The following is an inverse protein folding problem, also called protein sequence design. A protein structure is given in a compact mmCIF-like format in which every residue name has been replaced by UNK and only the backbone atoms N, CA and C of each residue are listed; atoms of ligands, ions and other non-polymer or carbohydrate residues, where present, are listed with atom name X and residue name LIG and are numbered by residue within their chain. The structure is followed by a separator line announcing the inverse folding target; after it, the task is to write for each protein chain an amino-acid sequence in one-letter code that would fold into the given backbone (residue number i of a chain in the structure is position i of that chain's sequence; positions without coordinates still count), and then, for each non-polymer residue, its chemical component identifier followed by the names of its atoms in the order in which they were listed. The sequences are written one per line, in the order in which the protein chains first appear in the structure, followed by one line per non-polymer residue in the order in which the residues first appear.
data_IF_541441462869
#
_entry.id   IF_541441462869
#
_cell.length_a   1.000
_cell.length_b   1.000
_cell.length_c   1.000
_cell.angle_alpha   90.00
_cell.angle_beta   90.00
_cell.angle_gamma   90.00
#
_symmetry.space_group_name_H-M   'P 1'
#
loop_
_entity.id
_entity.type
_entity.pdbx_description
1 polymer ?
#
# COMPACT_ATOMS: atom_id res chain seq x y z
N UNK A 1 -17.36 5.76 -12.62
CA UNK A 1 -16.04 4.72 -13.55
C UNK A 1 -16.59 3.17 -12.53
N UNK A 2 -16.90 2.65 -13.80
CA UNK A 2 -17.78 1.40 -12.57
C UNK A 2 -16.71 -0.17 -12.87
N UNK A 3 -16.58 -1.21 -11.96
CA UNK A 3 -16.21 -2.19 -12.24
C UNK A 3 -16.13 -2.73 -13.29
N UNK A 4 -18.10 -3.00 -13.61
CA UNK A 4 -18.31 -3.36 -15.17
C UNK A 4 -17.63 -2.05 -15.76
N UNK A 5 -17.06 -2.31 -17.09
CA UNK A 5 -16.63 -1.72 -18.34
C UNK A 5 -18.32 -0.23 -18.49
N UNK A 6 -19.27 -1.14 -18.69
CA UNK A 6 -20.73 -0.67 -18.79
C UNK A 6 -20.58 0.29 -20.33
N UNK A 7 -20.19 -0.77 -20.84
CA UNK A 7 -19.97 -0.35 -22.30
C UNK A 7 -20.78 -0.66 -23.27
N UNK A 8 -21.70 0.13 -24.31
CA UNK A 8 -22.70 -0.25 -24.96
C UNK A 8 -22.24 -1.14 -26.02
N UNK A 9 -22.86 -2.29 -25.79
CA UNK A 9 -22.02 -3.25 -26.83
C UNK A 9 -21.91 -2.96 -28.53
N UNK A 10 -23.32 -2.67 -28.70
CA UNK A 10 -23.69 -2.14 -30.49
C UNK A 10 -22.96 -0.72 -30.76
N UNK A 11 -22.35 0.18 -29.92
CA UNK A 11 -21.71 0.88 -30.21
C UNK A 11 -20.59 1.33 -30.31
N UNK A 12 -20.43 2.08 -31.46
CA UNK A 12 -18.81 1.97 -31.46
C UNK A 12 -17.70 2.86 -30.18
N UNK A 13 -17.05 2.85 -30.04
CA UNK A 13 -15.91 3.70 -29.22
C UNK A 13 -15.97 5.36 -29.15
N UNK A 14 -16.28 5.73 -30.46
CA UNK A 14 -16.73 7.20 -30.61
C UNK A 14 -18.12 7.48 -30.14
N UNK A 15 -18.76 6.33 -30.56
CA UNK A 15 -20.34 6.75 -30.01
C UNK A 15 -20.94 6.35 -28.81
N UNK A 16 -20.23 5.58 -27.92
CA UNK A 16 -19.43 5.33 -26.13
C UNK A 16 -19.71 6.36 -25.63
N UNK A 17 -18.13 7.44 -26.39
CA UNK A 17 -18.00 8.54 -25.46
C UNK A 17 -18.86 9.69 -25.57
N UNK A 18 -19.34 9.63 -27.36
CA UNK A 18 -20.44 10.79 -27.16
C UNK A 18 -21.75 10.96 -26.68
N UNK A 19 -21.85 9.62 -26.30
CA UNK A 19 -23.12 9.50 -25.85
C UNK A 19 -24.25 9.98 -24.66
N UNK A 20 -23.38 10.65 -23.82
CA UNK A 20 -23.93 11.22 -22.53
C UNK A 20 -23.99 12.69 -22.96
N UNK A 21 -23.22 13.17 -24.41
CA UNK A 21 -23.02 14.65 -24.42
C UNK A 21 -24.49 14.73 -25.81
N UNK A 22 -24.75 13.41 -26.18
CA UNK A 22 -26.11 13.42 -27.29
C UNK A 22 -26.72 13.53 -26.35
N UNK A 23 -27.21 13.26 -25.56
CA UNK A 23 -28.92 13.05 -24.42
C UNK A 23 -28.49 14.70 -24.01
N UNK A 24 -27.22 15.34 -23.84
CA UNK A 24 -27.49 16.27 -22.94
C UNK A 24 -27.71 17.89 -24.31
N UNK A 25 -28.02 17.28 -25.65
CA UNK A 25 -27.94 17.72 -26.97
C UNK A 25 -26.98 18.66 -27.40
N UNK A 26 -25.79 18.15 -27.21
CA UNK A 26 -24.35 19.10 -27.55
C UNK A 26 -24.08 19.16 -28.60
N UNK A 27 -24.07 20.38 -29.15
CA UNK A 27 -23.76 20.40 -30.85
C UNK A 27 -22.91 19.03 -31.76
N UNK A 28 -23.19 18.49 -33.04
CA UNK A 28 -21.81 17.58 -33.14
C UNK A 28 -20.28 18.06 -33.42
N UNK A 29 -20.22 19.12 -33.70
CA UNK A 29 -19.06 19.86 -33.91
C UNK A 29 -18.08 19.97 -32.29
N UNK A 30 -19.16 20.33 -31.54
CA UNK A 30 -18.25 20.51 -29.87
C UNK A 30 -17.96 19.15 -29.22
N UNK A 31 -18.92 17.96 -29.79
CA UNK A 31 -18.97 16.41 -29.62
C UNK A 31 -17.82 15.63 -30.12
N UNK A 32 -17.58 15.90 -31.63
CA UNK A 32 -16.54 16.05 -32.49
C UNK A 32 -14.70 16.52 -31.70
N UNK A 33 -15.01 17.55 -31.16
CA UNK A 33 -13.93 18.06 -30.53
C UNK A 33 -14.01 17.70 -29.34
N UNK A 34 -13.92 17.28 -28.34
CA UNK A 34 -14.46 16.64 -27.02
C UNK A 34 -13.96 15.20 -27.74
N UNK A 35 -14.88 14.68 -28.26
CA UNK A 35 -14.28 12.86 -28.39
C UNK A 35 -12.99 12.99 -28.57
N UNK A 36 -12.25 13.85 -29.42
CA UNK A 36 -11.08 14.31 -30.26
C UNK A 36 -9.70 14.52 -29.11
N UNK A 37 -10.22 15.00 -28.52
CA UNK A 37 -9.36 15.57 -27.01
C UNK A 37 -9.22 14.56 -25.86
N UNK A 38 -10.49 13.73 -25.86
CA UNK A 38 -9.96 12.66 -24.95
C UNK A 38 -9.53 11.39 -25.53
N UNK A 39 -9.76 10.99 -26.88
CA UNK A 39 -9.19 9.92 -27.54
C UNK A 39 -7.73 10.19 -27.51
N UNK A 40 -6.74 11.22 -27.70
CA UNK A 40 -5.66 12.11 -27.86
C UNK A 40 -5.12 11.75 -26.49
N UNK A 41 -5.56 12.38 -25.21
CA UNK A 41 -5.26 11.74 -23.63
C UNK A 41 -5.22 10.61 -23.61
N UNK A 42 -6.27 9.71 -24.29
CA UNK A 42 -6.47 8.44 -23.67
C UNK A 42 -5.35 7.61 -24.97
N UNK A 43 -4.59 8.04 -26.11
CA UNK A 43 -3.98 7.51 -26.93
C UNK A 43 -5.27 6.05 -27.55
N UNK A 44 -6.46 6.26 -27.81
CA UNK A 44 -7.02 5.58 -28.03
C UNK A 44 -8.17 5.99 -29.52
N UNK A 45 -7.58 6.84 -30.00
CA UNK A 45 -7.72 7.61 -31.48
C UNK A 45 -7.54 6.67 -32.28
N UNK A 46 -7.36 5.66 -32.58
CA UNK A 46 -6.90 4.35 -33.57
C UNK A 46 -8.08 3.39 -33.29
N UNK A 47 -9.06 3.74 -32.30
CA UNK A 47 -9.77 2.33 -31.81
C UNK A 47 -11.44 3.29 -32.25
N UNK A 48 -11.64 4.07 -32.52
CA UNK A 48 -12.69 5.15 -32.32
C UNK A 48 -14.14 4.26 -33.07
N UNK A 49 -13.65 3.66 -33.97
CA UNK A 49 -14.19 2.70 -35.27
C UNK A 49 -15.28 1.65 -34.72
N UNK A 50 -14.11 1.06 -33.90
CA UNK A 50 -14.34 -0.46 -33.18
C UNK A 50 -15.37 -0.39 -32.59
N UNK A 51 -15.70 -1.79 -32.40
CA UNK A 51 -17.20 -2.14 -30.85
C UNK A 51 -16.55 -2.65 -30.04
N UNK A 52 -16.84 -2.21 -28.27
CA UNK A 52 -16.30 -2.91 -27.89
C UNK A 52 -16.19 -4.38 -27.80
N UNK A 53 -16.70 -4.98 -28.27
CA UNK A 53 -16.03 -6.55 -28.56
C UNK A 53 -15.03 -6.92 -29.47
N UNK A 54 -14.20 -5.89 -30.16
CA UNK A 54 -12.97 -5.79 -30.63
C UNK A 54 -11.75 -5.07 -29.97
N UNK A 55 -11.92 -5.16 -28.54
CA UNK A 55 -10.86 -4.13 -28.02
C UNK A 55 -10.40 -5.50 -27.02
N UNK A 56 -8.89 -5.07 -26.50
CA UNK A 56 -8.55 -5.76 -25.42
C UNK A 56 -9.13 -5.12 -23.91
N UNK A 57 -8.93 -5.59 -22.57
CA UNK A 57 -9.57 -4.80 -21.14
C UNK A 57 -9.04 -3.75 -20.95
N UNK A 58 -7.81 -3.41 -21.38
CA UNK A 58 -7.42 -2.15 -21.12
C UNK A 58 -7.89 -0.80 -22.10
N UNK A 59 -8.13 -1.44 -23.26
CA UNK A 59 -8.82 -0.55 -24.39
C UNK A 59 -10.17 -0.13 -23.89
N UNK A 60 -10.99 -1.08 -23.50
CA UNK A 60 -12.48 -1.16 -23.27
C UNK A 60 -12.00 -0.02 -21.71
N UNK A 61 -11.46 -0.59 -20.81
CA UNK A 61 -11.12 0.59 -19.61
C UNK A 61 -10.86 1.80 -20.11
N UNK A 62 -10.15 2.08 -21.30
CA UNK A 62 -9.37 3.45 -21.66
C UNK A 62 -10.75 4.15 -22.38
N UNK A 63 -11.43 3.28 -23.42
CA UNK A 63 -12.68 3.16 -23.88
C UNK A 63 -13.81 3.88 -22.47
N UNK A 64 -14.10 3.07 -21.21
CA UNK A 64 -14.72 3.21 -20.24
C UNK A 64 -14.68 5.17 -19.60
N UNK A 65 -13.20 5.15 -19.50
CA UNK A 65 -12.54 6.07 -19.16
C UNK A 65 -13.40 7.67 -19.59
N UNK A 66 -12.88 7.62 -20.99
CA UNK A 66 -13.14 8.50 -21.85
C UNK A 66 -14.53 8.72 -21.51
N UNK A 67 -15.38 7.89 -21.58
CA UNK A 67 -17.05 8.68 -21.70
C UNK A 67 -17.19 9.34 -20.09
N UNK A 68 -16.19 9.37 -19.04
CA UNK A 68 -16.50 9.49 -18.02
C UNK A 68 -15.61 11.59 -18.37
N UNK A 69 -14.62 11.36 -18.72
CA UNK A 69 -13.81 12.41 -19.19
C UNK A 69 -14.57 13.46 -20.30
N UNK A 70 -15.18 13.06 -21.30
CA UNK A 70 -16.02 13.76 -22.17
C UNK A 70 -17.51 14.86 -21.42
N UNK A 71 -17.40 14.26 -20.11
CA UNK A 71 -18.34 15.54 -19.35
C UNK A 71 -17.83 16.32 -18.76
N UNK A 72 -16.43 16.50 -18.54
CA UNK A 72 -15.54 17.83 -17.34
C UNK A 72 -16.49 17.90 -16.10
N UNK A 73 -16.70 16.77 -15.27
CA UNK A 73 -17.58 17.13 -14.35
C UNK A 73 -15.89 17.43 -12.96
N UNK A 74 -16.81 18.06 -12.42
CA UNK A 74 -15.79 18.67 -10.62
C UNK A 74 -15.80 17.51 -10.25
N UNK A 75 -16.11 16.04 -10.01
CA UNK A 75 -15.43 15.30 -9.05
C UNK A 75 -15.75 14.34 -10.09
N UNK A 76 -14.59 13.31 -10.17
CA UNK A 76 -14.92 11.74 -10.10
C UNK A 76 -14.81 10.97 -9.39
N UNK A 77 -15.66 9.91 -9.36
CA UNK A 77 -15.71 8.82 -8.65
C UNK A 77 -15.33 7.19 -9.43
N UNK A 78 -14.26 6.59 -9.29
CA UNK A 78 -14.12 5.10 -9.48
C UNK A 78 -14.10 4.65 -8.37
N UNK A 79 -14.90 3.13 -8.93
CA UNK A 79 -15.40 2.07 -8.07
C UNK A 79 -14.37 0.80 -8.46
N UNK A 80 -13.36 0.58 -7.94
CA UNK A 80 -12.60 -0.32 -8.17
C UNK A 80 -12.05 -0.81 -9.95
N UNK A 81 -11.66 0.35 -10.16
CA UNK A 81 -11.79 0.49 -11.67
C UNK A 81 -10.56 -0.54 -12.35
N UNK A 82 -9.66 -0.91 -11.57
CA UNK A 82 -8.47 -1.62 -12.02
C UNK A 82 -8.35 -3.36 -11.43
N UNK A 83 -9.73 -4.11 -11.08
CA UNK A 83 -9.43 -5.21 -10.37
C UNK A 83 -10.12 -6.74 -11.69
N UNK A 84 -10.41 -6.37 -12.49
CA UNK A 84 -10.89 -6.97 -13.64
C UNK A 84 -9.95 -7.09 -14.63
N UNK A 85 -8.47 -6.52 -14.35
CA UNK A 85 -7.20 -6.53 -15.40
C UNK A 85 -6.26 -7.68 -14.89
N UNK A 86 -5.78 -7.76 -15.87
CA UNK A 86 -4.40 -8.77 -15.36
C UNK A 86 -3.43 -7.82 -14.57
N UNK A 87 -2.32 -8.43 -13.73
CA UNK A 87 -1.43 -7.90 -13.22
C UNK A 87 -0.21 -6.71 -13.88
N UNK A 88 0.25 -7.20 -14.99
CA UNK A 88 0.66 -6.02 -16.05
C UNK A 88 -0.06 -4.92 -16.11
N UNK A 89 -1.29 -5.35 -16.64
CA UNK A 89 -1.95 -3.97 -17.26
C UNK A 89 -2.43 -3.29 -16.30
N UNK A 90 -2.66 -3.80 -15.01
CA UNK A 90 -2.85 -2.85 -13.88
C UNK A 90 -1.81 -2.26 -13.78
N UNK A 91 -0.37 -2.39 -13.25
CA UNK A 91 0.92 -1.42 -13.41
C UNK A 91 0.93 -0.50 -14.47
N UNK A 92 -0.27 -0.80 -16.02
CA UNK A 92 0.35 0.79 -17.07
C UNK A 92 -0.83 1.15 -16.67
N UNK A 93 -1.98 1.14 -16.13
CA UNK A 93 -3.52 1.52 -16.16
C UNK A 93 -2.92 2.49 -15.08
N UNK A 94 -2.89 1.63 -13.75
CA UNK A 94 -2.22 2.51 -12.66
C UNK A 94 -1.50 4.01 -12.64
N UNK A 95 -0.58 3.95 -13.73
CA UNK A 95 0.84 4.71 -14.59
C UNK A 95 -0.52 6.13 -15.06
N UNK A 96 -1.02 5.33 -16.15
CA UNK A 96 -2.17 6.64 -16.65
C UNK A 96 -2.87 7.10 -15.96
N UNK A 97 -3.48 6.47 -15.02
CA UNK A 97 -4.52 7.14 -14.02
C UNK A 97 -4.06 8.28 -13.33
N UNK A 98 -2.70 7.53 -12.66
CA UNK A 98 -1.95 8.76 -12.12
C UNK A 98 -1.80 10.02 -13.14
N UNK A 99 -1.48 10.12 -13.94
CA UNK A 99 -0.46 10.86 -14.91
C UNK A 99 -2.20 11.72 -15.48
N UNK A 100 -3.09 10.84 -15.74
CA UNK A 100 -4.37 11.60 -15.69
C UNK A 100 -5.08 13.10 -14.62
N UNK A 101 -5.16 12.00 -13.42
CA UNK A 101 -4.86 12.87 -12.37
C UNK A 101 -4.37 14.53 -12.15
N UNK A 102 -2.97 14.03 -12.39
CA UNK A 102 -2.32 14.96 -12.44
C UNK A 102 -2.20 15.90 -13.66
N UNK A 103 -2.87 15.82 -15.04
CA UNK A 103 -2.84 16.52 -15.80
C UNK A 103 -4.46 17.16 -15.79
N UNK A 104 -5.56 16.76 -15.46
CA UNK A 104 -6.77 17.61 -15.15
C UNK A 104 -6.84 18.11 -13.56
N UNK A 105 -6.12 17.87 -12.95
CA UNK A 105 -6.08 18.60 -11.66
C UNK A 105 -7.42 18.73 -10.87
N UNK A 106 -8.69 17.73 -11.31
CA UNK A 106 -9.95 17.67 -10.40
C UNK A 106 -9.83 16.79 -9.69
N UNK A 107 -10.75 16.89 -8.81
CA UNK A 107 -11.29 16.33 -7.42
C UNK A 107 -11.36 14.45 -7.85
N UNK A 108 -10.53 13.51 -7.55
CA UNK A 108 -10.85 12.16 -7.31
C UNK A 108 -11.15 11.49 -6.55
N UNK A 109 -11.86 10.48 -6.29
CA UNK A 109 -12.49 9.54 -5.31
C UNK A 109 -12.42 8.21 -5.80
N UNK A 110 -11.52 7.33 -5.50
CA UNK A 110 -10.86 6.24 -5.73
C UNK A 110 -11.23 5.06 -5.05
N UNK A 111 -12.19 4.57 -5.04
CA UNK A 111 -12.47 3.02 -3.87
C UNK A 111 -11.71 1.85 -4.62
N UNK A 112 -10.47 1.13 -3.42
CA UNK A 112 -10.21 -0.13 -4.01
C UNK A 112 -9.62 -1.18 -2.61
N UNK A 113 -9.73 -1.93 -2.66
CA UNK A 113 -9.09 -2.99 -1.34
C UNK A 113 -8.12 -3.68 -1.64
N UNK A 114 -7.27 -3.06 -3.03
CA UNK A 114 -5.39 -2.96 -3.52
C UNK A 114 -4.62 -2.03 -2.49
N UNK A 115 -3.74 -2.49 -1.58
CA UNK A 115 -2.88 -1.59 -1.17
C UNK A 115 -1.79 -0.77 -1.61
N UNK A 116 -1.49 -1.67 -2.86
CA UNK A 116 -0.41 -0.57 -3.73
C UNK A 116 -0.99 0.23 -4.77
N UNK A 117 -2.44 0.10 -5.08
CA UNK A 117 -2.67 0.72 -5.62
C UNK A 117 -3.36 2.04 -4.91
N UNK A 118 -3.78 1.98 -4.13
CA UNK A 118 -4.24 3.08 -2.50
C UNK A 118 -2.48 3.97 -2.42
N UNK A 119 -1.80 3.00 -2.09
CA UNK A 119 -0.40 4.18 -2.09
C UNK A 119 0.16 5.11 -2.93
N UNK A 120 0.15 4.25 -4.07
CA UNK A 120 1.29 5.02 -5.20
C UNK A 120 -0.52 5.82 -5.95
N UNK A 121 -1.27 5.92 -5.99
CA UNK A 121 -2.40 6.75 -6.91
C UNK A 121 -3.07 7.54 -6.21
N UNK A 122 -3.29 7.51 -4.73
CA UNK A 122 -4.25 8.36 -3.91
C UNK A 122 -2.90 9.84 -3.02
N UNK A 123 -3.05 10.98 -2.95
CA UNK A 123 -2.72 12.11 -2.38
C UNK A 123 -3.39 11.63 -0.86
N UNK A 124 -4.59 11.70 -0.92
CA UNK A 124 -4.91 11.26 0.83
C UNK A 124 -5.58 9.57 0.86
N UNK A 125 -5.15 9.61 1.76
CA UNK A 125 -6.24 7.84 2.23
C UNK A 125 -6.47 7.86 3.08
N UNK A 126 -8.33 7.34 2.76
CA UNK A 126 -9.06 6.72 4.03
C UNK A 126 -9.66 5.18 4.54
N UNK A 127 -8.52 4.95 5.28
CA UNK A 127 -8.50 4.00 5.79
C UNK A 127 -10.24 3.24 6.42
N UNK A 128 -10.68 2.25 6.04
CA UNK A 128 -12.20 1.95 6.70
C UNK A 128 -11.91 0.23 6.60
N UNK A 129 -12.29 0.09 8.14
CA UNK A 129 -12.85 -1.17 8.80
C UNK A 129 -14.67 -0.91 9.18
N UNK A 130 -15.13 -2.17 8.30
CA UNK A 130 -16.41 -2.42 9.40
C UNK A 130 -17.91 -1.27 8.93
N UNK A 131 -17.35 -0.09 7.84
CA UNK A 131 -17.77 0.96 7.94
C UNK A 131 -17.53 2.11 8.24
N UNK A 132 -16.33 2.08 9.30
CA UNK A 132 -15.59 3.16 10.47
C UNK A 132 -14.63 4.12 9.89
N UNK A 133 -14.60 4.73 9.41
CA UNK A 133 -13.31 5.67 9.65
C UNK A 133 -12.38 5.53 10.33
N UNK A 134 -11.21 4.75 10.11
CA UNK A 134 -9.75 4.40 10.73
C UNK A 134 -8.80 5.22 11.03
N UNK A 135 -8.50 5.81 9.59
CA UNK A 135 -7.22 6.77 9.37
C UNK A 135 -7.95 7.51 8.42
N UNK A 136 -7.06 8.73 8.56
CA UNK A 136 -7.72 8.99 7.27
C UNK A 136 -6.07 10.28 6.91
N UNK A 137 -5.23 10.03 5.77
CA UNK A 137 -3.87 10.63 6.14
C UNK A 137 -3.16 10.48 4.45
N UNK A 138 -1.81 10.87 4.10
CA UNK A 138 -1.26 10.83 3.29
C UNK A 138 -0.28 9.62 3.20
N UNK A 139 -0.67 8.86 1.84
CA UNK A 139 0.27 7.36 1.45
C UNK A 139 1.32 7.27 2.74
N UNK A 140 2.17 8.54 3.07
CA UNK A 140 3.56 8.38 3.91
C UNK A 140 2.64 8.27 5.52
N UNK A 141 1.94 8.94 6.42
CA UNK A 141 1.36 9.05 7.30
C UNK A 141 0.47 7.87 7.43
N UNK A 142 -0.31 7.36 6.64
CA UNK A 142 -0.75 5.78 6.81
C UNK A 142 0.10 4.99 6.87
N UNK A 143 1.36 4.50 6.45
CA UNK A 143 2.42 3.62 6.08
C UNK A 143 3.54 3.71 8.00
N UNK A 144 3.91 4.72 7.69
CA UNK A 144 4.67 5.26 8.82
C UNK A 144 4.35 5.63 10.19
N UNK A 145 2.74 5.73 10.31
CA UNK A 145 2.40 6.10 11.31
C UNK A 145 0.70 5.94 11.44
N UNK A 146 0.63 4.61 11.47
CA UNK A 146 -0.71 3.80 11.42
C UNK A 146 -0.87 4.12 13.09
N UNK A 147 -2.74 4.61 13.41
CA UNK A 147 -2.99 5.05 14.55
C UNK A 147 -3.65 4.40 15.19
N UNK A 148 -4.14 2.63 15.04
CA UNK A 148 -3.82 1.63 15.40
C UNK A 148 -3.61 0.28 14.89
N UNK A 149 -3.48 -1.02 15.67
CA UNK A 149 -3.25 -1.97 14.54
C UNK A 149 -3.63 -2.83 13.40
N UNK A 150 -4.97 -2.28 13.02
CA UNK A 150 -5.22 -2.54 11.95
C UNK A 150 -5.04 -1.73 10.81
N UNK A 151 -5.00 -0.57 10.73
CA UNK A 151 -4.36 0.08 10.06
C UNK A 151 -2.85 -0.52 9.52
N UNK A 152 -1.66 -0.19 10.79
CA UNK A 152 -0.43 -1.54 10.43
C UNK A 152 -0.50 -2.50 9.76
N UNK A 153 -1.38 -3.36 9.89
CA UNK A 153 -1.15 -4.76 9.73
C UNK A 153 -2.34 -4.78 8.19
N UNK A 154 -3.09 -3.91 8.12
CA UNK A 154 -3.79 -3.89 6.66
C UNK A 154 -3.03 -2.97 5.78
N UNK A 155 -2.14 -2.10 6.11
CA UNK A 155 -1.47 -1.43 5.27
C UNK A 155 0.03 -1.74 4.53
N UNK A 156 0.61 -2.46 4.14
CA UNK A 156 1.59 -2.93 3.34
C UNK A 156 1.75 -4.78 3.10
N UNK A 157 2.86 -4.71 2.07
CA UNK A 157 2.66 -5.90 1.45
C UNK A 157 4.18 -6.22 1.03
N UNK A 158 4.83 -7.57 2.37
CA UNK A 158 4.30 -7.83 3.21
C UNK A 158 3.93 -7.15 4.66
N UNK A 159 2.57 -7.72 5.36
CA UNK A 159 2.26 -6.78 6.29
C UNK A 159 3.75 -6.73 7.65
N UNK A 160 3.31 -5.67 8.31
CA UNK A 160 3.69 -5.18 9.48
C UNK A 160 4.02 -6.34 10.37
N UNK A 161 5.19 -6.70 11.16
CA UNK A 161 4.95 -7.88 12.14
C UNK A 161 4.65 -7.23 13.15
N UNK A 162 3.90 -8.06 14.17
CA UNK A 162 3.10 -7.38 15.59
C UNK A 162 3.53 -8.25 16.36
N UNK A 163 3.94 -8.04 17.28
CA UNK A 163 4.45 -9.40 18.35
C UNK A 163 4.57 -8.68 19.72
N UNK A 164 4.01 -9.59 20.54
CA UNK A 164 4.01 -9.60 21.89
C UNK A 164 5.27 -9.17 22.70
N UNK A 165 5.17 -8.35 23.36
CA UNK A 165 6.62 -7.32 23.69
C UNK A 165 6.09 -6.96 25.23
N UNK A 166 7.30 -7.34 26.42
CA UNK A 166 7.57 -6.58 27.41
C UNK A 166 8.01 -5.41 27.68
N UNK A 167 8.03 -4.41 27.75
CA UNK A 167 8.05 -2.98 28.48
C UNK A 167 9.52 -3.47 29.61
N UNK A 168 10.25 -2.92 29.44
CA UNK A 168 11.63 -3.49 30.74
C UNK A 168 11.96 -2.08 30.91
N UNK A 169 12.42 -1.52 32.61
CA UNK A 169 14.02 -0.99 32.35
C UNK A 169 15.41 -1.60 32.32
N UNK A 170 16.05 -1.28 30.66
CA UNK A 170 17.44 -1.62 30.07
C UNK A 170 18.30 -0.54 30.63
N UNK A 171 19.59 -1.18 30.91
CA UNK A 171 20.89 0.09 31.46
C UNK A 171 20.91 1.19 31.10
N UNK A 172 20.52 1.53 29.39
CA UNK A 172 20.61 2.31 28.69
C UNK A 172 19.03 3.35 28.47
N UNK A 173 17.83 3.46 29.41
CA UNK A 173 16.69 3.47 29.42
C UNK A 173 15.64 1.88 29.22
N UNK A 174 14.61 2.54 28.32
CA UNK A 174 13.71 1.70 28.23
C UNK A 174 14.09 0.71 26.99
N UNK A 175 13.54 -0.46 27.43
CA UNK A 175 13.81 -1.17 26.07
C UNK A 175 12.42 -2.81 25.95
N UNK A 176 12.26 -2.98 25.23
CA UNK A 176 11.56 -3.96 24.75
C UNK A 176 12.33 -5.26 24.66
N UNK A 177 11.41 -6.54 25.27
CA UNK A 177 11.93 -7.88 25.49
C UNK A 177 11.18 -8.81 24.85
N UNK A 178 11.31 -9.32 24.37
CA UNK A 178 10.54 -10.22 23.15
C UNK A 178 11.10 -11.61 23.02
N UNK A 179 10.43 -12.78 23.69
CA UNK A 179 10.80 -13.53 23.60
C UNK A 179 10.91 -14.44 22.32
N UNK A 180 12.07 -15.25 22.69
CA UNK A 180 12.62 -16.29 21.49
C UNK A 180 12.28 -17.96 21.95
N UNK A 181 12.00 -18.71 20.91
CA UNK A 181 11.82 -19.96 21.08
C UNK A 181 13.58 -20.59 21.39
N UNK A 182 13.78 -21.21 22.59
CA UNK A 182 15.41 -21.78 22.79
C UNK A 182 15.90 -20.80 22.98
N UNK A 183 16.21 -19.95 23.42
CA UNK A 183 17.02 -18.56 23.85
C UNK A 183 16.27 -17.51 24.70
N UNK A 184 17.38 -16.70 25.50
CA UNK A 184 17.55 -15.98 26.13
C UNK A 184 16.73 -14.89 25.26
N UNK A 185 15.85 -13.95 25.60
CA UNK A 185 14.72 -13.04 25.32
C UNK A 185 15.87 -11.71 24.56
N UNK A 186 15.36 -11.50 23.39
CA UNK A 186 15.67 -10.35 22.84
C UNK A 186 15.47 -8.77 23.08
N UNK A 187 16.29 -8.31 23.65
CA UNK A 187 16.25 -6.81 24.25
C UNK A 187 16.58 -5.96 23.53
N UNK A 188 15.46 -4.97 23.22
CA UNK A 188 15.61 -4.07 22.01
C UNK A 188 15.58 -2.32 22.49
N UNK A 189 16.58 -1.89 22.91
CA UNK A 189 16.29 -0.33 23.37
C UNK A 189 15.12 0.30 22.54
N UNK A 190 14.39 1.32 23.38
CA UNK A 190 13.41 1.94 22.62
C UNK A 190 13.86 3.27 22.81
N UNK A 191 13.83 4.19 21.56
CA UNK A 191 14.23 5.63 21.22
C UNK A 191 13.26 6.34 22.62
N UNK A 192 14.11 7.45 23.38
CA UNK A 192 14.07 8.43 24.35
C UNK A 192 13.06 9.88 23.25
N UNK A 193 11.98 9.79 23.92
CA UNK A 193 10.40 10.56 23.75
C UNK A 193 9.44 9.20 23.18
N UNK A 194 9.52 8.37 23.18
CA UNK A 194 8.17 7.69 23.60
C UNK A 194 7.52 7.98 24.87
N UNK A 195 6.90 8.95 25.47
CA UNK A 195 6.52 9.56 26.77
C UNK A 195 5.10 8.49 27.29
N UNK A 196 4.95 8.13 26.11
CA UNK A 196 3.13 6.87 26.31
C UNK A 196 3.97 5.67 26.86
N UNK A 197 5.37 4.88 26.34
CA UNK A 197 5.66 3.32 26.68
C UNK A 197 6.50 3.18 27.90
N UNK A 198 6.26 4.89 28.76
CA UNK A 198 6.96 4.56 30.42
C UNK A 198 5.84 3.66 31.00
N UNK A 199 4.26 4.77 30.86
CA UNK A 199 3.50 4.05 32.05
C UNK A 199 3.39 2.57 31.47
N UNK A 200 3.99 2.08 30.29
CA UNK A 200 3.90 0.70 30.35
C UNK A 200 5.10 -0.45 30.83
N UNK A 201 6.20 -0.17 31.74
CA UNK A 201 6.88 -0.80 32.45
C UNK A 201 6.42 -1.75 32.61
N UNK A 202 7.40 -3.17 32.92
CA UNK A 202 6.65 -4.64 33.40
C UNK A 202 5.41 -4.89 32.60
N UNK A 203 4.90 -4.41 32.27
CA UNK A 203 3.52 -4.99 30.97
C UNK A 203 4.07 -5.42 29.84
N UNK A 204 3.18 -5.73 29.30
CA UNK A 204 2.92 -6.27 27.64
C UNK A 204 2.23 -5.09 26.92
N UNK A 205 3.28 -4.96 25.98
CA UNK A 205 2.72 -4.02 24.60
C UNK A 205 2.34 -4.78 22.86
N UNK A 206 1.99 -4.27 21.87
CA UNK A 206 1.82 -4.72 21.23
C UNK A 206 3.36 -3.98 19.98
N UNK A 207 4.62 -4.65 19.91
CA UNK A 207 5.63 -4.27 18.93
C UNK A 207 5.59 -4.40 17.36
N UNK A 208 5.43 -3.25 16.66
CA UNK A 208 5.25 -3.14 15.65
C UNK A 208 6.67 -2.88 14.78
N UNK A 209 6.82 -3.70 13.66
CA UNK A 209 8.12 -3.19 13.15
C UNK A 209 7.82 -4.02 11.81
N UNK A 210 7.72 -3.04 10.62
CA UNK A 210 7.71 -3.15 9.48
C UNK A 210 8.78 -4.61 8.80
N UNK A 211 8.75 -5.38 7.53
CA UNK A 211 9.40 -6.12 7.19
C UNK A 211 10.94 -5.62 6.68
N UNK A 212 10.92 -4.55 6.00
CA UNK A 212 11.76 -3.79 5.43
C UNK A 212 12.99 -3.33 6.20
N UNK A 213 12.01 -2.77 7.94
CA UNK A 213 13.30 -2.53 9.07
C UNK A 213 13.73 -3.48 9.72
N UNK A 214 13.60 -4.58 9.08
CA UNK A 214 14.29 -5.98 9.99
C UNK A 214 14.91 -6.73 8.55
N UNK A 215 16.61 -6.60 8.70
CA UNK A 215 17.24 -6.88 7.79
C UNK A 215 18.34 -7.41 7.93
N UNK A 216 19.58 -7.78 6.99
CA UNK A 216 20.49 -8.10 7.72
C UNK A 216 21.87 -6.90 7.97
N UNK A 217 23.10 -6.75 8.64
CA UNK A 217 23.70 -5.93 9.04
C UNK A 217 24.36 -4.99 7.87
N UNK A 218 24.31 -5.27 6.72
CA UNK A 218 25.15 -5.02 5.06
C UNK A 218 23.95 -4.22 4.61
N UNK A 219 22.38 -4.90 4.99
CA UNK A 219 21.28 -4.15 4.14
C UNK A 219 20.95 -2.68 4.92
N UNK A 220 20.81 -2.88 6.23
CA UNK A 220 20.93 -1.62 7.46
C UNK A 220 20.92 -0.44 6.47
N UNK A 221 19.90 0.41 7.01
CA UNK A 221 19.81 2.07 6.67
C UNK A 221 21.03 2.53 7.29
N UNK A 222 22.03 2.80 6.83
CA UNK A 222 23.22 4.09 7.15
C UNK A 222 22.67 5.25 7.89
N UNK A 223 21.45 5.99 7.31
CA UNK A 223 21.16 6.86 8.23
C UNK A 223 19.99 6.60 9.65
N UNK A 224 19.91 5.61 9.93
CA UNK A 224 19.16 4.86 11.30
C UNK A 224 19.55 5.27 12.26
N UNK A 225 19.16 5.93 13.57
CA UNK A 225 19.58 6.15 14.51
C UNK A 225 19.72 5.37 15.52
N UNK A 226 19.23 4.86 15.68
CA UNK A 226 18.87 3.56 16.65
C UNK A 226 18.97 2.47 15.84
N UNK A 227 19.49 1.81 15.47
CA UNK A 227 20.09 0.75 14.77
C UNK A 227 20.14 -0.64 16.09
N UNK A 228 19.66 -2.09 16.52
CA UNK A 228 20.25 -2.68 17.07
C UNK A 228 20.15 -4.07 16.54
N UNK A 229 21.15 -4.36 16.96
CA UNK A 229 21.15 -6.28 16.09
C UNK A 229 21.10 -7.42 17.27
N UNK A 230 20.21 -9.00 16.73
CA UNK A 230 19.86 -9.69 17.13
C UNK A 230 20.14 -11.14 16.36
N UNK A 231 20.65 -12.22 17.28
CA UNK A 231 20.65 -13.34 16.42
C UNK A 231 19.67 -13.86 16.27
N UNK A 232 18.83 -14.27 14.98
CA UNK A 232 17.65 -15.23 15.05
C UNK A 232 18.07 -16.33 14.06
N UNK A 233 16.67 -17.47 14.39
CA UNK A 233 17.01 -18.42 14.11
C UNK A 233 15.98 -18.49 12.57
N UNK A 234 16.58 -18.25 11.34
CA UNK A 234 15.86 -18.76 10.29
C UNK A 234 15.26 -19.86 9.81
N UNK A 235 13.72 -19.62 9.76
CA UNK A 235 12.59 -20.95 9.27
C UNK A 235 12.90 -21.32 8.11
N UNK A 236 12.27 -20.21 7.44
CA UNK A 236 12.44 -19.84 5.83
C UNK A 236 12.64 -18.92 5.12
N UNK A 237 13.19 -19.45 4.00
CA UNK A 237 13.66 -18.19 2.53
C UNK A 237 12.96 -18.35 1.64
N UNK A 238 12.52 -17.05 1.40
CA UNK A 238 11.42 -16.83 0.44
C UNK A 238 12.73 -15.60 -1.04
N UNK A 239 13.42 -16.20 -1.92
CA UNK A 239 13.70 -15.68 -2.91
C UNK A 239 12.61 -14.33 -3.73
N UNK A 240 12.58 -13.71 -3.83
CA UNK A 240 11.54 -12.72 -4.56
C UNK A 240 11.72 -11.94 -5.75
N UNK A 241 13.11 -12.00 -6.30
CA UNK A 241 13.83 -11.24 -7.39
C UNK A 241 14.96 -10.21 -6.95
N UNK A 242 14.45 -8.62 -6.60
CA UNK A 242 15.40 -8.00 -5.95
C UNK A 242 15.23 -8.07 -4.31
N UNK A 243 14.48 -8.86 -3.60
CA UNK A 243 14.50 -9.00 -2.45
C UNK A 243 14.47 -10.29 -1.63
N UNK A 244 15.30 -10.78 -0.56
CA UNK A 244 15.00 -12.06 -0.14
C UNK A 244 13.96 -11.37 1.52
N UNK A 245 13.14 -12.33 1.65
CA UNK A 245 12.01 -13.16 2.40
C UNK A 245 12.66 -13.79 3.41
N UNK A 246 12.79 -13.67 4.50
CA UNK A 246 13.45 -14.93 5.53
C UNK A 246 12.22 -14.31 7.15
N UNK A 247 11.70 -15.66 7.21
CA UNK A 247 11.10 -16.02 8.20
C UNK A 247 11.72 -16.28 9.80
N UNK A 248 11.66 -15.98 10.82
CA UNK A 248 11.78 -16.20 12.19
C UNK A 248 11.13 -15.73 12.74
N UNK A 249 11.51 -16.40 14.24
CA UNK A 249 10.45 -16.42 15.75
C UNK A 249 10.57 -15.47 16.60
N UNK A 250 9.97 -14.52 17.01
CA UNK A 250 9.70 -13.83 17.87
C UNK A 250 8.28 -13.08 18.65
N UNK A 251 8.69 -13.26 20.31
CA UNK A 251 7.39 -12.61 20.79
C UNK A 251 6.12 -13.77 20.48
N UNK A 252 6.62 -14.77 20.28
CA UNK A 252 5.63 -15.92 20.47
C UNK A 252 4.97 -16.42 18.82
N UNK A 253 5.56 -14.91 17.89
CA UNK A 253 4.86 -15.38 16.43
C UNK A 253 6.07 -15.44 15.52
N UNK A 254 5.55 -16.10 13.93
CA UNK A 254 6.73 -16.02 13.07
C UNK A 254 6.66 -14.05 12.17
N UNK A 255 7.84 -13.80 12.51
CA UNK A 255 8.36 -12.41 11.97
C UNK A 255 9.31 -12.85 10.65
N UNK A 256 8.56 -11.77 9.58
CA UNK A 256 8.98 -11.49 8.55
C UNK A 256 10.20 -10.18 8.30
N UNK A 257 11.33 -10.92 7.88
CA UNK A 257 11.86 -9.62 7.94
C UNK A 257 12.77 -9.21 6.17
N UNK A 258 12.67 -8.77 5.59
CA UNK A 258 13.03 -8.17 3.93
C UNK A 258 14.53 -7.68 4.16
N UNK A 259 15.54 -8.94 3.25
CA UNK A 259 16.70 -8.66 3.44
C UNK A 259 16.90 -8.45 1.40
N UNK A 260 18.05 -7.88 1.42
CA UNK A 260 18.89 -7.86 0.06
C UNK A 260 19.05 -9.38 -0.80
N UNK A 261 18.40 -9.49 -2.45
CA UNK A 261 18.60 -10.05 -2.98
C UNK A 261 20.10 -11.13 -2.71
N UNK A 262 20.83 -10.33 -2.50
CA UNK A 262 22.59 -11.53 -2.86
C UNK A 262 22.51 -11.67 -1.00
N UNK A 263 21.67 -11.73 0.06
CA UNK A 263 21.36 -11.84 1.44
C UNK A 263 22.24 -13.55 1.61
N UNK A 264 23.54 -14.19 1.77
CA UNK A 264 23.83 -15.59 2.33
C UNK A 264 23.27 -15.99 3.58
N UNK A 265 21.89 -15.92 3.50
CA UNK A 265 21.16 -16.95 4.13
C UNK A 265 20.71 -18.35 3.85
N UNK A 266 20.67 -19.08 5.19
CA UNK A 266 19.81 -20.32 4.35
C UNK A 266 18.66 -21.05 5.95
N UNK A 267 17.68 -21.66 5.12
CA UNK A 267 17.10 -22.06 6.65
C UNK A 267 18.19 -22.91 7.42
N UNK A 268 17.33 -22.81 8.90
CA UNK A 268 18.10 -23.57 9.72
C UNK A 268 19.45 -22.85 10.41
N UNK A 269 19.51 -21.65 9.65
CA UNK A 269 20.98 -20.96 10.25
C UNK A 269 20.28 -19.79 11.38
N UNK A 270 21.79 -19.74 12.47
CA UNK A 270 21.20 -18.64 13.18
C UNK A 270 22.11 -17.50 12.53
N UNK A 271 21.52 -16.06 12.13
CA UNK A 271 21.39 -15.37 11.55
C UNK A 271 21.53 -13.71 12.20
N UNK A 272 22.38 -12.82 12.17
CA UNK A 272 22.38 -11.74 13.05
C UNK A 272 21.39 -10.97 12.25
N UNK A 273 20.31 -10.49 12.90
CA UNK A 273 19.66 -9.56 12.06
C UNK A 273 19.15 -8.21 12.61
N UNK A 274 19.51 -7.21 11.64
CA UNK A 274 19.65 -5.71 12.15
C UNK A 274 18.19 -5.29 12.30
N UNK A 275 17.75 -4.52 13.53
CA UNK A 275 16.41 -3.65 13.71
C UNK A 275 16.55 -2.15 13.32
N UNK A 276 15.40 -1.66 12.51
CA UNK A 276 15.91 -0.12 12.51
C UNK A 276 14.84 0.30 13.64
N UNK A 277 15.51 0.38 14.84
CA UNK A 277 13.89 1.06 15.95
C UNK A 277 13.58 2.19 15.73
N UNK A 278 13.79 3.07 14.43
CA UNK A 278 13.81 4.28 13.88
C UNK A 278 12.24 4.40 13.54
N UNK A 279 11.87 2.90 12.91
CA UNK A 279 10.58 2.79 12.45
C UNK A 279 9.89 1.80 12.63
N UNK A 280 10.31 1.77 14.50
CA UNK A 280 9.21 1.04 15.52
C UNK A 280 7.59 1.63 15.86
N UNK A 281 7.22 1.07 15.75
CA UNK A 281 5.78 1.32 16.53
C UNK A 281 4.84 0.65 17.57
N UNK A 282 4.15 1.26 18.53
CA UNK A 282 4.15 0.32 20.09
C UNK A 282 2.27 0.50 19.78
N UNK A 283 1.77 -0.21 20.31
CA UNK A 283 0.56 -0.42 20.37
C UNK A 283 -0.22 -1.00 21.83
N UNK A 284 -1.20 -0.42 21.99
CA UNK A 284 -1.64 -1.06 23.96
C UNK A 284 -2.53 -2.37 23.34
N UNK A 285 -2.44 -3.25 24.02
CA UNK A 285 -3.32 -4.48 24.02
C UNK A 285 -4.66 -4.64 23.34
N UNK A 286 -4.97 -3.82 24.71
CA UNK A 286 -6.93 -3.56 24.93
C UNK A 286 -7.80 -3.08 23.91
N UNK A 287 -6.90 -1.60 24.06
CA UNK A 287 -7.16 -0.70 22.88
C UNK A 287 -7.09 -0.59 21.24
N UNK A 288 -6.03 -1.21 21.52
CA UNK A 288 -5.30 -2.00 19.78
C UNK A 288 -5.00 -0.04 19.51
N UNK A 289 -4.83 0.91 20.04
CA UNK A 289 -4.32 2.17 19.56
C UNK A 289 -3.24 2.41 20.09
N UNK A 290 -2.36 3.36 19.18
CA UNK A 290 -0.91 3.48 19.16
C UNK A 290 -0.88 4.00 20.12
N UNK A 291 0.70 3.37 20.68
CA UNK A 291 1.21 4.14 21.82
C UNK A 291 1.94 5.26 21.39
N UNK A 292 1.69 6.75 21.67
CA UNK A 292 3.10 8.19 21.26
C UNK A 292 2.43 8.76 19.66
#
# INVERSE_FOLDING_TARGET
VFQSYALYPNMTVAGNIAFGMEIRGVPKDERAKAIKQVSDMLQIGHLLDRKPSQLSGGQRQRVAMGRALVRNPQVFLFDEPLSNLDAKLRVDMRTEIKRLHQRMGTTFVYVTHDQIEAMTLATKIAVLKDGVLQQFGTPAEIYNSPSNIFVADFMGSPAMNLLTATVENGAGGLEVSLERPNAAPLKLPVMAGNNGLTTYTGRQVIFGIRPEALTDPDGADRKARMLSEGDCLIEVVEPAGSDTFAVTKLGGKSVVARLRADAGIAPGQTTRLAFNLDKAVFFDPQSQARIG
#
